data_IF_724908585539
#
_entry.id   IF_724908585539
#
_cell.length_a   1.000
_cell.length_b   1.000
_cell.length_c   1.000
_cell.angle_alpha   90.00
_cell.angle_beta   90.00
_cell.angle_gamma   90.00
#
_symmetry.space_group_name_H-M   'P 1'
#
loop_
_entity.id
_entity.type
_entity.pdbx_description
1 polymer ?
#
# COMPACT_ATOMS: atom_id res chain seq x y z
N UNK A 1 9.47 0.03 -21.24
CA UNK A 1 9.15 -1.37 -20.71
C UNK A 1 7.96 -1.11 -18.96
N UNK A 2 7.02 -1.21 -19.32
CA UNK A 2 6.22 -1.01 -18.01
C UNK A 2 6.05 -2.51 -17.26
N UNK A 3 6.92 -3.25 -16.54
CA UNK A 3 6.84 -4.21 -15.22
C UNK A 3 6.74 -4.13 -14.29
N UNK A 4 6.31 -5.71 -13.35
CA UNK A 4 6.26 -5.39 -11.89
C UNK A 4 7.65 -5.32 -11.54
N UNK A 5 8.59 -5.54 -12.29
CA UNK A 5 10.29 -5.47 -11.53
C UNK A 5 10.15 -3.86 -11.52
N UNK A 6 10.16 -2.91 -12.38
CA UNK A 6 9.86 -1.67 -12.68
C UNK A 6 9.30 -0.90 -12.08
N UNK A 7 8.11 -1.44 -11.98
CA UNK A 7 7.20 -0.61 -10.60
C UNK A 7 7.78 -1.00 -9.30
N UNK A 8 8.04 -1.94 -9.26
CA UNK A 8 9.01 -2.30 -7.50
C UNK A 8 10.14 -1.52 -7.48
N UNK A 9 10.97 -1.28 -8.19
CA UNK A 9 11.76 -0.78 -8.19
C UNK A 9 11.83 1.40 -8.14
N UNK A 10 10.95 1.45 -8.75
CA UNK A 10 10.42 2.67 -8.95
C UNK A 10 9.77 3.48 -7.32
N UNK A 11 8.77 2.29 -6.70
CA UNK A 11 8.30 2.39 -5.65
C UNK A 11 9.48 2.38 -4.64
N UNK A 12 10.18 1.39 -4.83
CA UNK A 12 11.18 1.54 -3.51
C UNK A 12 12.23 2.86 -3.91
N UNK A 13 12.18 3.44 -4.63
CA UNK A 13 13.11 4.58 -5.36
C UNK A 13 12.33 5.59 -4.51
N UNK A 14 11.19 6.26 -4.98
CA UNK A 14 10.14 6.83 -4.11
C UNK A 14 10.23 6.86 -2.73
N UNK A 15 9.96 5.69 -1.98
CA UNK A 15 10.04 5.72 -0.50
C UNK A 15 11.43 5.78 -0.30
N UNK A 16 12.46 6.22 -0.77
CA UNK A 16 13.74 6.97 -0.36
C UNK A 16 14.05 7.93 -0.23
N UNK A 17 13.83 8.49 -1.83
CA UNK A 17 14.41 9.58 -2.37
C UNK A 17 13.55 10.95 -2.32
N UNK A 18 12.04 10.33 -1.70
CA UNK A 18 11.16 11.47 -1.34
C UNK A 18 10.85 11.35 -0.16
N UNK A 19 11.61 12.06 0.77
CA UNK A 19 11.56 11.66 2.22
C UNK A 19 10.49 12.46 3.18
N UNK A 20 9.77 11.51 4.29
CA UNK A 20 8.64 12.07 4.90
C UNK A 20 7.36 11.17 4.45
N UNK A 21 7.60 10.46 2.95
CA UNK A 21 6.19 10.30 2.34
C UNK A 21 5.33 8.76 3.19
N UNK A 22 4.71 8.77 3.96
CA UNK A 22 4.08 8.06 4.32
C UNK A 22 3.44 7.14 3.24
N UNK A 23 4.04 5.66 3.30
CA UNK A 23 3.39 4.70 2.16
C UNK A 23 2.33 3.88 2.73
N UNK A 24 1.36 4.38 2.06
CA UNK A 24 -0.15 3.31 1.93
C UNK A 24 0.09 2.31 0.80
N UNK A 25 -0.64 1.09 1.52
CA UNK A 25 -0.44 0.15 0.47
C UNK A 25 0.58 -0.81 0.86
N UNK A 26 0.51 -2.54 0.39
CA UNK A 26 -0.02 -2.62 -0.93
C UNK A 26 -1.16 -2.51 -0.77
N UNK A 27 -2.19 -2.38 -1.58
CA UNK A 27 -3.58 -2.60 -2.52
C UNK A 27 -4.07 -3.71 -3.01
N UNK A 28 -4.99 -4.11 -2.74
CA UNK A 28 -5.45 -5.33 -3.39
C UNK A 28 -6.49 -4.87 -3.71
N UNK A 29 -6.43 -4.94 -5.08
CA UNK A 29 -7.56 -5.01 -6.36
C UNK A 29 -8.05 -6.34 -6.83
N UNK A 30 -9.07 -6.52 -7.45
CA UNK A 30 -10.34 -7.01 -7.80
C UNK A 30 -10.53 -8.48 -7.15
N UNK A 31 -10.22 -8.29 -5.89
CA UNK A 31 -11.04 -9.53 -4.70
C UNK A 31 -12.91 -8.96 -4.58
N UNK A 32 -13.26 -10.39 -4.18
CA UNK A 32 -15.39 -9.81 -4.30
C UNK A 32 -15.79 -9.06 -3.36
N UNK A 33 -14.68 -8.64 -1.89
CA UNK A 33 -15.06 -7.67 -1.20
C UNK A 33 -13.46 -7.20 -0.82
N UNK A 34 -13.67 -6.30 -0.12
CA UNK A 34 -12.51 -5.18 0.28
C UNK A 34 -11.35 -6.02 1.61
N UNK A 35 -10.52 -6.13 0.97
CA UNK A 35 -9.31 -7.01 1.87
C UNK A 35 -8.35 -6.40 1.51
N UNK A 36 -7.44 -5.97 2.09
CA UNK A 36 -5.70 -5.87 2.21
C UNK A 36 -4.83 -6.65 2.99
N UNK A 37 -3.68 -7.25 2.48
CA UNK A 37 -2.59 -7.70 3.43
C UNK A 37 -1.50 -7.08 3.28
N UNK A 38 -1.30 -6.58 4.84
CA UNK A 38 -0.45 -6.07 5.62
C UNK A 38 0.89 -7.09 6.00
N UNK A 39 2.08 -6.46 6.23
CA UNK A 39 3.12 -7.15 6.76
C UNK A 39 3.66 -6.84 7.63
N UNK A 40 3.83 -8.28 8.53
CA UNK A 40 4.51 -7.60 9.95
C UNK A 40 5.16 -6.42 10.69
N UNK A 41 5.48 -5.68 9.53
CA UNK A 41 6.10 -5.20 10.05
C UNK A 41 5.82 -3.71 10.24
N UNK A 42 4.10 -3.88 9.71
CA UNK A 42 3.57 -2.66 9.57
C UNK A 42 3.23 -1.98 10.83
N UNK A 43 3.35 -0.71 10.89
CA UNK A 43 3.14 0.36 12.13
C UNK A 43 2.01 0.62 12.43
N UNK A 44 1.73 0.84 13.27
CA UNK A 44 -0.20 1.27 14.01
C UNK A 44 -0.57 2.48 13.37
N UNK A 45 0.08 3.13 13.15
CA UNK A 45 -0.45 4.10 12.30
C UNK A 45 -0.66 3.87 10.30
N UNK A 46 0.13 2.78 10.33
CA UNK A 46 -0.18 2.17 8.62
C UNK A 46 -1.77 1.35 8.83
N UNK A 47 -1.32 0.37 9.84
CA UNK A 47 -2.91 -0.06 10.02
C UNK A 47 -4.05 0.51 10.60
N UNK A 48 -4.16 1.64 10.98
CA UNK A 48 -5.39 2.55 11.24
C UNK A 48 -5.57 3.22 9.65
N UNK A 49 -4.85 3.71 8.63
CA UNK A 49 -4.96 4.00 7.74
C UNK A 49 -5.26 2.97 6.71
N UNK A 50 -5.11 2.00 6.28
CA UNK A 50 -5.17 0.61 5.57
C UNK A 50 -6.39 0.34 6.08
N UNK A 51 -6.83 0.18 7.19
CA UNK A 51 -8.37 -0.02 7.98
C UNK A 51 -9.59 1.44 7.48
N UNK A 52 -8.83 2.73 7.35
CA UNK A 52 -9.59 3.36 6.81
C UNK A 52 -10.02 3.20 5.21
N UNK A 53 -8.94 2.90 4.67
CA UNK A 53 -9.13 2.95 3.16
C UNK A 53 -10.14 1.48 2.78
N UNK A 54 -9.81 0.32 3.51
CA UNK A 54 -10.56 -0.85 3.23
C UNK A 54 -12.08 -0.49 3.67
N UNK A 55 -12.03 0.62 4.58
CA UNK A 55 -14.07 0.53 5.04
C UNK A 55 -14.48 1.54 3.91
N UNK A 56 -13.59 2.62 2.85
CA UNK A 56 -14.22 3.34 1.89
C UNK A 56 -14.43 2.52 0.72
N UNK A 57 -13.76 1.75 0.91
CA UNK A 57 -13.71 0.76 -0.43
C UNK A 57 -14.94 -0.28 -0.16
N UNK A 58 -16.10 -0.37 1.09
CA UNK A 58 -16.76 -1.42 1.64
C UNK A 58 -18.15 -0.31 1.22
N UNK A 59 -17.81 0.44 1.30
CA UNK A 59 -18.62 1.59 1.88
C UNK A 59 -19.70 1.65 0.48
#
# INVERSE_FOLDING_TARGET
>A
MPTLDAANISFNLLKVAAGDNLTVGPILLGAAKPVNILTPTATVRRIVNMTALTVVDAS
#
